data_IF_412392229334
#
_entry.id   IF_412392229334
#
_cell.length_a   1.000
_cell.length_b   1.000
_cell.length_c   1.000
_cell.angle_alpha   90.00
_cell.angle_beta   90.00
_cell.angle_gamma   90.00
#
_symmetry.space_group_name_H-M   'P 1'
#
loop_
_entity.id
_entity.type
_entity.pdbx_description
1 polymer ?
#
# COMPACT_ATOMS: atom_id res chain seq x y z
N UNK A 1 5.96 16.43 -9.96
CA UNK A 1 5.46 17.17 -9.03
C UNK A 1 6.76 16.33 -7.98
N UNK A 2 7.26 17.33 -7.37
CA UNK A 2 8.20 16.93 -5.80
C UNK A 2 8.80 15.91 -5.61
N UNK A 3 10.50 16.09 -6.19
CA UNK A 3 11.20 14.61 -5.23
C UNK A 3 11.16 15.64 -3.88
N UNK A 4 10.70 14.87 -3.02
CA UNK A 4 10.71 15.35 -1.44
C UNK A 4 12.04 15.28 -1.14
N UNK A 5 12.88 16.28 -0.62
CA UNK A 5 13.93 16.07 0.04
C UNK A 5 14.15 15.23 0.91
N UNK A 6 15.31 14.39 0.93
CA UNK A 6 15.70 13.18 2.38
C UNK A 6 16.02 14.08 4.00
N UNK A 7 14.73 13.89 4.35
CA UNK A 7 14.81 14.20 5.85
C UNK A 7 16.15 13.06 6.83
N UNK A 8 16.32 13.53 7.96
CA UNK A 8 18.01 12.85 7.82
C UNK A 8 17.46 11.43 9.17
N UNK A 9 16.33 11.05 8.92
CA UNK A 9 15.52 9.70 9.23
C UNK A 9 15.12 9.32 8.44
N UNK A 10 15.75 8.48 7.36
CA UNK A 10 15.44 7.56 6.31
C UNK A 10 14.27 7.30 6.46
N UNK A 11 13.12 7.68 6.00
CA UNK A 11 11.80 6.92 5.68
C UNK A 11 11.90 5.70 4.73
N UNK A 12 11.08 4.62 4.55
CA UNK A 12 10.62 3.99 3.33
C UNK A 12 10.29 4.89 2.36
N UNK A 13 10.73 4.30 1.03
CA UNK A 13 10.25 4.68 -0.25
C UNK A 13 9.68 4.08 -0.95
N UNK A 14 8.09 4.53 -0.69
CA UNK A 14 7.17 3.67 -1.45
C UNK A 14 6.25 4.21 -2.66
N UNK A 15 7.64 3.38 -3.65
CA UNK A 15 6.77 4.08 -5.40
C UNK A 15 5.53 3.32 -5.32
N UNK A 16 4.43 4.28 -5.78
CA UNK A 16 2.92 3.87 -6.20
C UNK A 16 3.11 3.32 -7.15
N UNK A 17 2.50 2.49 -7.55
CA UNK A 17 2.39 1.50 -8.55
C UNK A 17 1.32 1.19 -9.63
N UNK A 18 0.20 2.17 -10.39
CA UNK A 18 -0.80 2.46 -10.69
C UNK A 18 -1.63 1.26 -11.42
N UNK A 19 -0.33 0.85 -12.26
CA UNK A 19 -0.44 -0.66 -13.32
C UNK A 19 -0.40 -1.69 -12.33
N UNK A 20 0.31 -2.13 -11.39
CA UNK A 20 -0.52 -3.07 -10.53
C UNK A 20 -1.73 -2.78 -10.06
N UNK A 21 -2.83 -3.48 -11.11
CA UNK A 21 -4.44 -3.82 -10.30
C UNK A 21 -4.52 -4.78 -10.09
N UNK A 22 -5.12 -5.41 -9.06
CA UNK A 22 -5.40 -6.17 -8.13
C UNK A 22 -7.01 -7.30 -9.01
N UNK A 23 -6.99 -7.96 -10.03
CA UNK A 23 -8.11 -8.40 -10.68
C UNK A 23 -8.53 -9.79 -9.93
N UNK A 24 -8.13 -10.41 -8.78
CA UNK A 24 -8.37 -11.23 -8.50
C UNK A 24 -9.61 -10.53 -7.29
N UNK A 25 -9.81 -8.80 -7.01
CA UNK A 25 -10.65 -7.79 -6.72
C UNK A 25 -11.93 -8.15 -7.41
N UNK A 26 -11.52 -8.15 -8.53
CA UNK A 26 -12.71 -7.76 -9.27
C UNK A 26 -13.35 -9.10 -10.45
N UNK A 27 -12.99 -10.65 -9.31
CA UNK A 27 -13.40 -11.76 -10.10
C UNK A 27 -14.94 -11.92 -10.06
N UNK A 28 -15.89 -12.22 -10.48
CA UNK A 28 -16.94 -12.78 -9.71
C UNK A 28 -17.43 -13.44 -8.83
N UNK A 29 -16.54 -14.55 -8.49
CA UNK A 29 -16.78 -15.12 -6.80
C UNK A 29 -16.61 -14.03 -6.17
N UNK A 30 -14.74 -13.68 -6.02
CA UNK A 30 -14.62 -12.48 -4.55
C UNK A 30 -15.44 -11.27 -5.09
N UNK A 31 -16.20 -10.83 -6.41
CA UNK A 31 -17.21 -9.51 -5.88
C UNK A 31 -18.24 -10.01 -5.13
N UNK A 32 -18.88 -11.40 -5.42
CA UNK A 32 -19.89 -12.14 -4.94
C UNK A 32 -19.64 -12.38 -3.24
N UNK A 33 -18.58 -12.63 -2.75
CA UNK A 33 -17.89 -12.91 -1.38
C UNK A 33 -18.08 -11.19 -0.73
N UNK A 34 -17.57 -10.44 -1.27
CA UNK A 34 -17.70 -8.87 -1.06
C UNK A 34 -18.68 -8.46 -0.73
N UNK A 35 -19.87 -8.69 -1.45
CA UNK A 35 -20.99 -8.29 -1.43
C UNK A 35 -22.12 -8.97 -0.23
N UNK A 36 -21.73 -10.22 -0.11
CA UNK A 36 -22.49 -10.80 0.82
C UNK A 36 -21.91 -10.24 2.41
N UNK A 37 -20.41 -9.68 2.23
CA UNK A 37 -19.88 -9.23 4.29
C UNK A 37 -19.90 -7.12 3.92
N UNK A 38 -21.08 -6.90 2.65
CA UNK A 38 -20.97 -5.81 2.66
C UNK A 38 -19.64 -4.94 2.36
N UNK A 39 -18.60 -5.59 2.02
CA UNK A 39 -17.27 -4.78 1.90
C UNK A 39 -17.14 -4.28 0.51
N UNK A 40 -18.07 -4.95 -0.67
CA UNK A 40 -18.05 -4.43 -1.94
C UNK A 40 -17.73 -3.02 -1.98
N UNK A 41 -16.73 -2.17 -2.62
CA UNK A 41 -16.28 -0.59 -2.69
C UNK A 41 -15.94 0.20 -0.89
N UNK A 42 -15.99 -0.95 -0.33
CA UNK A 42 -15.37 -0.35 0.63
C UNK A 42 -13.59 -0.72 0.85
N UNK A 43 -13.53 -2.09 0.43
CA UNK A 43 -11.99 -2.25 0.36
C UNK A 43 -11.12 -1.65 -1.02
N UNK A 44 -10.17 -1.12 -0.22
CA UNK A 44 -9.41 -0.65 -1.57
C UNK A 44 -7.88 -1.44 -1.36
N UNK A 45 -7.26 -1.86 -2.27
CA UNK A 45 -6.00 -2.43 -2.38
C UNK A 45 -5.24 -1.70 -3.71
N UNK A 46 -3.92 -1.37 -2.82
CA UNK A 46 -2.82 -0.66 -3.44
C UNK A 46 -1.51 -1.53 -3.51
N UNK A 47 -0.58 -1.16 -4.56
CA UNK A 47 0.46 -1.91 -4.66
C UNK A 47 1.26 -0.75 -4.52
N UNK A 48 2.75 -1.28 -3.90
CA UNK A 48 3.60 -0.17 -3.87
C UNK A 48 5.11 -1.09 -4.29
N UNK A 49 5.85 -0.53 -4.76
CA UNK A 49 7.12 -0.74 -5.41
C UNK A 49 8.32 -0.57 -3.59
N UNK A 50 8.93 -1.16 -3.70
CA UNK A 50 10.16 -0.90 -2.67
C UNK A 50 11.55 -1.37 -3.04
N UNK A 51 12.67 -0.93 -2.98
CA UNK A 51 13.97 -1.14 -3.34
C UNK A 51 14.92 -1.08 -2.89
N UNK A 52 14.86 -0.32 -1.35
CA UNK A 52 15.82 -0.75 -0.57
C UNK A 52 15.89 -2.15 0.31
N UNK A 53 17.27 -2.16 0.76
CA UNK A 53 16.95 -3.71 1.81
C UNK A 53 15.89 -3.69 2.95
N UNK A 54 15.28 -4.36 3.57
CA UNK A 54 14.51 -4.48 4.21
C UNK A 54 15.41 -5.40 5.22
N UNK A 55 15.62 -4.60 6.68
CA UNK A 55 15.85 -5.12 8.23
C UNK A 55 14.81 -5.12 8.58
N UNK A 56 14.87 -6.33 9.37
CA UNK A 56 13.97 -6.59 10.12
C UNK A 56 13.73 -5.79 11.43
N UNK A 57 14.55 -5.54 12.12
CA UNK A 57 14.78 -4.76 13.16
C UNK A 57 14.71 -3.21 12.86
N UNK A 58 14.35 -2.68 11.59
CA UNK A 58 13.48 -1.11 11.23
C UNK A 58 12.34 -1.77 10.93
N UNK A 59 11.34 -2.71 10.74
CA UNK A 59 10.26 -3.10 11.05
C UNK A 59 8.86 -1.55 11.53
N UNK A 60 9.60 -1.15 12.48
CA UNK A 60 8.52 0.13 13.08
C UNK A 60 8.41 1.50 12.54
N UNK A 61 9.91 1.49 11.65
CA UNK A 61 10.30 2.89 10.33
C UNK A 61 9.26 2.09 9.02
N UNK A 62 9.29 0.74 8.66
CA UNK A 62 8.53 0.53 7.91
C UNK A 62 7.30 0.42 7.57
N UNK A 63 6.29 0.71 8.93
CA UNK A 63 4.94 0.81 8.82
C UNK A 63 5.04 2.14 8.78
N UNK A 64 4.42 2.71 7.72
CA UNK A 64 4.23 3.99 7.60
C UNK A 64 3.02 4.41 8.48
N UNK A 65 3.63 5.10 9.94
CA UNK A 65 2.45 5.85 10.85
C UNK A 65 1.97 7.01 10.08
N UNK A 66 0.52 6.41 9.63
CA UNK A 66 -0.16 7.57 9.31
C UNK A 66 -0.17 9.00 9.84
N UNK A 67 0.37 9.90 8.96
CA UNK A 67 0.95 10.80 9.71
C UNK A 67 -0.36 11.64 9.44
N UNK A 68 -2.01 11.09 10.27
CA UNK A 68 -2.90 11.95 11.20
C UNK A 68 -2.99 13.26 11.60
N UNK A 69 -2.81 14.62 10.46
CA UNK A 69 -3.09 15.66 10.98
C UNK A 69 -3.68 16.05 9.91
#
# INVERSE_FOLDING_TARGET
MAAGELGPLGGYYFRFLPQKTFKSLSTPETTSRLRQWSMLGRIKAQAFGFDQTFQVYRKDDFVMVDAIT
#
